data_IF_800367697763
#
_entry.id   IF_800367697763
#
_cell.length_a   1.000
_cell.length_b   1.000
_cell.length_c   1.000
_cell.angle_alpha   90.00
_cell.angle_beta   90.00
_cell.angle_gamma   90.00
#
_symmetry.space_group_name_H-M   'P 1'
#
loop_
_entity.id
_entity.type
_entity.pdbx_description
1 polymer ?
#
# COMPACT_ATOMS: atom_id res chain seq x y z
N UNK A 1 -4.11 -3.62 11.10
CA UNK A 1 -3.00 -3.91 11.30
C UNK A 1 -3.47 -5.86 11.69
N UNK A 2 -2.95 -6.64 10.72
CA UNK A 2 -2.85 -8.24 11.47
C UNK A 2 -1.59 -9.09 11.83
N UNK A 3 -1.45 -9.65 12.43
CA UNK A 3 -0.97 -10.50 13.40
C UNK A 3 -0.77 -12.47 12.32
N UNK A 4 0.34 -12.74 12.17
CA UNK A 4 0.57 -14.25 11.74
C UNK A 4 0.40 -15.12 13.38
N UNK A 5 0.50 -15.74 13.41
CA UNK A 5 0.41 -17.10 14.77
C UNK A 5 -0.83 -17.67 14.68
N UNK A 6 -0.86 -18.96 15.55
CA UNK A 6 -0.96 -20.24 15.59
C UNK A 6 -3.16 -20.22 15.82
N UNK A 7 -3.28 -18.53 16.04
CA UNK A 7 -4.76 -18.36 15.22
C UNK A 7 -4.15 -16.72 15.22
N UNK A 8 -4.54 -16.37 13.75
CA UNK A 8 -4.38 -14.92 13.16
C UNK A 8 -5.38 -14.22 13.88
N UNK A 9 -5.02 -13.14 13.87
CA UNK A 9 -6.24 -11.61 14.44
C UNK A 9 -5.92 -10.58 13.39
N UNK A 10 -6.60 -9.65 13.29
CA UNK A 10 -6.69 -8.33 13.06
C UNK A 10 -7.25 -7.66 14.09
N UNK A 11 -6.58 -6.65 14.33
CA UNK A 11 -6.62 -5.49 14.96
C UNK A 11 -7.06 -4.40 14.28
N UNK A 12 -8.40 -4.09 14.68
CA UNK A 12 -9.12 -2.47 13.81
C UNK A 12 -9.19 -1.63 15.07
N UNK A 13 -8.73 -0.25 14.27
CA UNK A 13 -8.62 0.92 15.37
C UNK A 13 -10.42 1.42 15.44
N UNK A 14 -10.97 1.66 16.35
CA UNK A 14 -12.29 2.12 16.70
C UNK A 14 -12.58 3.33 15.78
N UNK A 15 -11.14 4.22 15.46
CA UNK A 15 -11.56 5.39 14.56
C UNK A 15 -11.80 4.75 13.02
N UNK A 16 -11.18 3.79 12.38
CA UNK A 16 -11.38 3.42 11.62
C UNK A 16 -13.27 3.16 10.95
N UNK A 17 -13.47 2.39 12.22
CA UNK A 17 -15.19 1.69 12.32
C UNK A 17 -15.46 3.27 12.11
N UNK A 18 -15.44 4.10 12.84
CA UNK A 18 -16.73 5.98 12.55
C UNK A 18 -16.33 6.06 11.39
N UNK A 19 -14.82 6.29 10.74
CA UNK A 19 -14.87 6.88 9.71
C UNK A 19 -15.25 6.26 8.17
N UNK A 20 -15.26 4.87 7.86
CA UNK A 20 -14.91 4.26 6.66
C UNK A 20 -16.73 3.60 6.77
N UNK A 21 -17.36 3.64 5.22
CA UNK A 21 -18.14 3.01 5.26
C UNK A 21 -18.19 1.32 5.81
N UNK A 22 -18.85 0.80 6.27
CA UNK A 22 -18.65 -1.27 5.66
C UNK A 22 -17.64 -1.55 4.44
N UNK A 23 -18.12 -1.47 3.30
CA UNK A 23 -17.09 -1.35 1.97
C UNK A 23 -15.91 -0.92 2.27
N UNK A 24 -15.61 0.04 2.56
CA UNK A 24 -14.06 1.12 3.10
C UNK A 24 -13.68 -0.36 4.05
N UNK A 25 -14.12 -0.78 4.87
CA UNK A 25 -13.76 -0.81 6.23
C UNK A 25 -13.57 -2.65 5.89
N UNK A 26 -14.33 -3.16 4.87
CA UNK A 26 -14.05 -4.74 4.37
C UNK A 26 -12.90 -4.52 3.73
N UNK A 27 -12.74 -3.72 2.97
CA UNK A 27 -11.22 -3.21 1.97
C UNK A 27 -10.23 -2.84 2.92
N UNK A 28 -9.99 -2.78 3.78
CA UNK A 28 -8.78 -1.82 5.15
C UNK A 28 -8.65 -3.47 5.60
N UNK A 29 -8.94 -4.32 5.66
CA UNK A 29 -8.78 -5.82 6.46
C UNK A 29 -8.88 -6.73 5.10
N UNK A 30 -9.21 -6.46 4.13
CA UNK A 30 -8.67 -7.17 2.94
C UNK A 30 -7.44 -6.88 2.56
N UNK A 31 -6.91 -5.41 2.58
CA UNK A 31 -5.78 -5.16 2.85
C UNK A 31 -4.64 -5.69 3.10
N UNK A 32 -5.00 -5.89 4.89
CA UNK A 32 -3.96 -6.46 5.98
C UNK A 32 -3.96 -7.91 6.23
N UNK A 33 -5.45 -8.49 5.63
CA UNK A 33 -5.57 -10.53 4.98
C UNK A 33 -4.26 -10.38 3.99
N UNK A 34 -4.20 -9.60 3.35
CA UNK A 34 -3.06 -9.21 1.63
C UNK A 34 -1.35 -9.47 2.27
N UNK A 35 -1.61 -8.74 3.37
CA UNK A 35 -0.15 -9.07 4.37
C UNK A 35 0.29 -10.34 4.97
N UNK A 36 -0.87 -11.21 4.99
CA UNK A 36 -1.35 -12.33 6.25
C UNK A 36 -0.96 -13.12 5.47
N UNK A 37 -1.66 -13.06 3.83
CA UNK A 37 -1.31 -14.40 2.76
C UNK A 37 0.32 -14.52 1.89
N UNK A 38 0.67 -13.30 1.80
CA UNK A 38 2.04 -12.93 1.41
C UNK A 38 3.14 -13.18 2.42
N UNK A 39 2.52 -13.07 3.61
CA UNK A 39 3.89 -13.64 4.56
C UNK A 39 4.64 -11.94 4.80
N UNK A 40 4.10 -11.05 4.18
CA UNK A 40 4.97 -9.64 4.47
C UNK A 40 5.61 -9.66 5.81
N UNK A 41 4.90 -9.62 6.64
CA UNK A 41 5.59 -10.14 8.15
C UNK A 41 6.66 -10.46 8.10
N UNK A 42 6.80 -11.48 7.82
CA UNK A 42 7.94 -12.32 7.78
C UNK A 42 9.18 -12.14 7.06
N UNK A 43 9.06 -11.87 5.99
CA UNK A 43 10.10 -11.74 5.26
C UNK A 43 10.64 -10.14 5.72
N UNK A 44 10.19 -9.05 6.24
CA UNK A 44 10.39 -8.07 6.95
C UNK A 44 11.30 -8.02 8.19
N UNK A 45 10.98 -9.32 9.01
CA UNK A 45 11.76 -9.58 9.96
C UNK A 45 13.26 -10.39 9.86
N UNK A 46 12.92 -11.53 8.71
CA UNK A 46 14.11 -11.92 8.31
C UNK A 46 15.19 -10.83 7.67
N UNK A 47 14.76 -9.86 7.08
CA UNK A 47 15.49 -9.19 6.63
C UNK A 47 16.15 -8.29 7.56
N UNK A 48 15.30 -7.55 8.23
CA UNK A 48 16.29 -6.61 9.56
C UNK A 48 16.66 -7.62 10.41
N UNK A 49 17.12 -9.02 10.71
CA UNK A 49 18.31 -9.87 11.34
C UNK A 49 18.81 -10.08 10.48
N UNK A 50 18.67 -10.21 8.96
CA UNK A 50 20.54 -9.89 8.37
C UNK A 50 21.34 -8.84 8.50
N UNK A 51 19.97 -7.60 8.29
CA UNK A 51 20.72 -6.04 8.47
C UNK A 51 21.11 -6.02 9.87
N UNK A 52 20.81 -6.58 11.18
CA UNK A 52 21.67 -6.36 12.30
C UNK A 52 22.74 -7.02 12.32
N UNK A 53 22.75 -8.63 11.85
CA UNK A 53 23.84 -9.19 11.32
C UNK A 53 25.17 -8.43 10.55
N UNK A 54 24.60 -8.00 9.51
CA UNK A 54 25.77 -7.05 9.05
C UNK A 54 26.12 -6.00 9.60
N UNK A 55 25.50 -4.94 10.44
CA UNK A 55 26.42 -3.95 11.30
C UNK A 55 27.50 -4.20 12.16
N UNK A 56 27.59 -6.31 12.75
CA UNK A 56 28.19 -6.34 13.45
C UNK A 56 29.88 -6.91 12.59
N UNK A 57 29.88 -6.60 11.60
CA UNK A 57 31.22 -6.96 10.99
C UNK A 57 31.86 -5.37 10.82
N UNK A 58 31.56 -3.95 10.97
CA UNK A 58 32.02 -2.97 11.29
C UNK A 58 32.80 -2.51 10.10
N UNK A 59 33.04 -1.50 10.17
CA UNK A 59 34.14 -0.85 8.96
C UNK A 59 32.99 0.06 7.75
N UNK A 60 33.61 0.50 6.90
CA UNK A 60 33.00 1.52 5.74
C UNK A 60 32.27 0.45 4.44
N UNK A 61 32.45 -0.99 4.24
CA UNK A 61 32.06 -1.48 3.97
C UNK A 61 30.86 -1.89 4.10
N UNK A 62 31.08 -2.53 5.14
CA UNK A 62 29.50 -3.45 6.13
C UNK A 62 28.42 -1.96 6.12
N UNK A 63 28.63 -0.64 6.33
CA UNK A 63 28.04 0.48 6.38
C UNK A 63 27.06 0.55 4.82
N UNK A 64 28.25 0.57 3.57
CA UNK A 64 27.62 0.76 2.53
C UNK A 64 26.73 -0.43 2.07
N UNK A 65 26.60 -1.73 2.79
CA UNK A 65 26.20 -3.04 2.46
C UNK A 65 24.55 -3.04 2.78
N UNK A 66 24.75 -2.56 4.14
CA UNK A 66 23.80 -2.14 4.76
C UNK A 66 22.90 -0.72 4.80
N UNK A 67 23.14 -0.05 4.16
CA UNK A 67 22.50 1.01 3.64
C UNK A 67 21.96 0.28 2.26
N UNK A 68 22.62 -0.01 0.88
CA UNK A 68 21.99 -0.82 0.14
C UNK A 68 20.75 -1.67 -0.09
N UNK A 69 21.04 -2.36 1.49
CA UNK A 69 20.13 -3.45 1.81
C UNK A 69 18.84 -2.69 2.14
N UNK A 70 18.90 -1.58 3.40
CA UNK A 70 17.75 -0.66 3.96
C UNK A 70 17.19 0.00 2.13
N UNK A 71 18.19 0.34 1.59
CA UNK A 71 17.34 1.24 0.05
C UNK A 71 16.29 -0.05 -0.34
N UNK A 72 17.10 -1.48 -0.70
CA UNK A 72 15.90 -2.45 -1.04
C UNK A 72 15.17 -3.08 -0.29
N UNK A 73 14.79 -3.25 0.65
CA UNK A 73 13.92 -3.26 1.96
C UNK A 73 12.77 -2.75 1.58
N UNK A 74 13.08 -1.03 1.89
CA UNK A 74 12.40 0.22 1.68
C UNK A 74 10.91 -0.45 -0.16
N UNK A 75 12.24 -0.32 -1.10
CA UNK A 75 11.73 -0.81 -2.30
C UNK A 75 10.48 -2.19 -1.96
N UNK A 76 10.87 -3.07 -1.94
CA UNK A 76 10.28 -4.18 -1.54
C UNK A 76 9.21 -3.94 -0.63
N UNK A 77 9.16 -3.44 0.33
CA UNK A 77 7.78 -2.50 1.06
C UNK A 77 7.09 -2.17 0.43
N UNK A 78 7.19 -1.18 -0.81
CA UNK A 78 6.49 -0.55 -1.06
C UNK A 78 5.67 -1.54 -2.41
N UNK A 79 6.19 -2.28 -2.82
CA UNK A 79 6.05 -3.23 -3.62
C UNK A 79 5.03 -4.10 -2.90
N UNK A 80 5.39 -4.53 -1.47
CA UNK A 80 4.33 -5.13 -0.79
C UNK A 80 2.83 -4.27 -0.60
N UNK A 81 2.87 -3.07 -0.29
CA UNK A 81 1.41 -3.00 -0.73
C UNK A 81 0.79 -2.52 -1.39
N UNK A 82 1.38 -2.38 -3.22
CA UNK A 82 0.67 -2.39 -3.98
C UNK A 82 -0.12 -3.83 -4.22
N UNK A 83 0.77 -5.33 -3.62
CA UNK A 83 -0.13 -6.63 -3.59
C UNK A 83 -1.23 -6.38 -2.39
N UNK A 84 -1.20 -5.93 -1.14
CA UNK A 84 -2.12 -5.46 -0.58
C UNK A 84 -3.07 -4.77 -1.26
N UNK A 85 -2.62 -3.91 -1.62
CA UNK A 85 -3.42 -3.12 -2.71
C UNK A 85 -4.79 -3.73 -3.69
N UNK A 86 -4.11 -4.44 -4.44
CA UNK A 86 -4.91 -5.68 -4.86
C UNK A 86 -5.55 -6.49 -4.39
N UNK A 87 -5.28 -7.23 -3.03
CA UNK A 87 -5.87 -8.32 -2.50
C UNK A 87 -7.38 -7.21 -2.19
N UNK A 88 -7.01 -5.74 -1.91
CA UNK A 88 -8.25 -5.27 -1.21
C UNK A 88 -9.23 -5.02 -2.26
N UNK A 89 -8.83 -4.71 -3.56
CA UNK A 89 -9.48 -4.54 -4.70
C UNK A 89 -10.61 -5.61 -5.44
N UNK A 90 -9.80 -6.73 -5.07
CA UNK A 90 -10.00 -7.68 -5.15
C UNK A 90 -11.34 -8.65 -4.17
N UNK A 91 -11.19 -7.98 -3.33
CA UNK A 91 -12.72 -8.12 -2.13
C UNK A 91 -13.60 -7.04 -2.48
N UNK A 92 -13.27 -5.78 -2.35
CA UNK A 92 -14.14 -4.64 -2.77
C UNK A 92 -15.04 -4.57 -4.01
N UNK A 93 -14.34 -5.72 -4.98
CA UNK A 93 -14.80 -5.50 -6.39
C UNK A 93 -15.30 -4.16 -7.79
N UNK A 94 -14.73 -3.02 -6.36
CA UNK A 94 -15.27 -1.60 -6.89
C UNK A 94 -14.00 -0.72 -6.96
N UNK A 95 -12.97 -0.64 -7.63
CA UNK A 95 -11.44 0.51 -7.22
C UNK A 95 -12.08 1.90 -6.18
N UNK A 96 -13.44 2.50 -6.84
CA UNK A 96 -13.37 3.83 -5.99
C UNK A 96 -13.48 3.68 -4.28
N UNK A 97 -14.10 2.49 -4.22
CA UNK A 97 -13.75 1.84 -2.81
C UNK A 97 -12.71 1.94 -1.91
N UNK A 98 -11.46 1.26 -2.64
CA UNK A 98 -10.37 1.10 -2.14
C UNK A 98 -9.29 2.74 -2.25
N UNK A 99 -9.57 3.85 -3.34
CA UNK A 99 -9.31 4.72 -3.27
C UNK A 99 -9.86 5.74 -2.71
N UNK A 100 -11.29 5.45 -2.34
CA UNK A 100 -11.84 6.35 -0.60
C UNK A 100 -10.97 5.98 0.87
N UNK A 101 -10.61 4.81 0.50
CA UNK A 101 -9.83 4.81 1.68
C UNK A 101 -8.49 5.00 1.65
N UNK A 102 -8.09 5.25 0.26
CA UNK A 102 -6.19 5.63 0.68
C UNK A 102 -6.49 6.95 0.50
N UNK A 103 -7.53 7.84 0.03
CA UNK A 103 -7.82 9.29 0.03
C UNK A 103 -9.01 9.89 1.57
N UNK A 104 -9.05 9.19 2.23
CA UNK A 104 -9.57 9.30 3.88
C UNK A 104 -8.37 9.23 4.84
N UNK A 105 -7.97 8.02 4.61
CA UNK A 105 -6.39 7.93 5.20
C UNK A 105 -5.27 8.56 5.29
N UNK A 106 -5.13 9.17 4.22
CA UNK A 106 -4.17 10.20 3.53
C UNK A 106 -4.91 11.56 4.57
N UNK A 107 -5.87 12.15 3.87
CA UNK A 107 -6.51 13.75 4.26
C UNK A 107 -6.30 13.45 5.67
N UNK A 108 -6.46 12.66 6.69
CA UNK A 108 -6.93 12.43 7.77
C UNK A 108 -8.40 12.90 8.13
N UNK A 109 -9.62 12.24 7.72
CA UNK A 109 -10.48 12.46 7.64
C UNK A 109 -10.94 12.69 8.88
N UNK A 110 -10.77 14.15 9.79
CA UNK A 110 -11.69 14.25 10.61
C UNK A 110 -13.32 13.92 10.16
N UNK A 111 -13.86 13.31 11.13
CA UNK A 111 -15.61 12.60 11.00
C UNK A 111 -16.49 13.60 10.19
N UNK A 112 -16.33 15.09 9.98
CA UNK A 112 -17.33 15.97 9.45
C UNK A 112 -16.90 16.40 8.07
N UNK A 113 -15.66 15.76 7.42
CA UNK A 113 -15.01 16.13 6.35
C UNK A 113 -15.27 14.79 5.45
N UNK A 114 -15.50 13.56 5.70
CA UNK A 114 -15.38 12.59 4.96
C UNK A 114 -16.14 12.53 3.75
N UNK A 115 -17.76 13.27 4.03
CA UNK A 115 -18.73 13.68 2.85
C UNK A 115 -18.30 14.06 2.09
N UNK A 116 -17.19 15.43 2.37
CA UNK A 116 -17.21 15.81 1.49
C UNK A 116 -15.78 15.90 0.59
N UNK A 117 -15.08 14.73 0.70
CA UNK A 117 -14.40 14.22 -0.17
C UNK A 117 -15.23 13.80 -1.50
N UNK A 118 -14.10 13.95 -2.65
CA UNK A 118 -14.09 13.27 -4.36
C UNK A 118 -13.21 12.77 -4.27
N UNK A 119 -13.67 11.06 -4.72
CA UNK A 119 -13.10 10.13 -5.33
C UNK A 119 -12.21 10.78 -6.63
N UNK A 120 -13.63 11.67 -7.69
CA UNK A 120 -13.25 11.54 -8.93
C UNK A 120 -12.03 12.65 -8.78
N UNK A 121 -12.14 13.91 -8.26
CA UNK A 121 -11.11 14.66 -8.10
C UNK A 121 -10.16 14.10 -7.40
N UNK A 122 -10.09 13.24 -6.42
CA UNK A 122 -8.72 12.59 -6.05
C UNK A 122 -7.43 11.85 -7.30
N UNK A 123 -8.75 11.23 -8.13
CA UNK A 123 -8.01 10.91 -8.97
C UNK A 123 -7.01 11.34 -10.30
N UNK A 124 -8.31 12.30 -10.18
CA UNK A 124 -7.53 13.60 -11.18
C UNK A 124 -6.18 14.66 -10.42
N UNK A 125 -6.06 14.95 -9.59
CA UNK A 125 -5.21 15.30 -8.56
C UNK A 125 -3.89 14.59 -8.43
N UNK A 126 -4.21 13.03 -9.09
CA UNK A 126 -3.67 11.69 -8.81
C UNK A 126 -2.29 12.15 -10.33
N UNK A 127 -3.33 12.53 -11.50
CA UNK A 127 -3.34 12.58 -12.44
C UNK A 127 -2.24 14.03 -13.08
N UNK A 128 -2.53 14.79 -12.86
CA UNK A 128 -1.65 15.96 -12.00
C UNK A 128 -0.56 15.81 -11.39
N UNK A 129 -0.33 15.24 -10.33
CA UNK A 129 1.03 14.70 -9.94
C UNK A 129 1.32 14.18 -10.45
N UNK A 130 1.20 13.16 -11.44
CA UNK A 130 1.76 12.11 -12.30
C UNK A 130 2.61 13.16 -13.64
N UNK A 131 1.77 14.18 -14.13
CA UNK A 131 2.04 14.79 -15.75
C UNK A 131 3.49 15.70 -14.76
N UNK A 132 3.08 16.33 -13.18
CA UNK A 132 4.09 17.12 -13.08
C UNK A 132 5.10 16.73 -12.70
N UNK A 133 5.19 15.11 -12.33
CA UNK A 133 6.47 14.09 -11.85
C UNK A 133 6.98 13.96 -13.14
N UNK A 134 7.17 14.11 -14.57
CA UNK A 134 7.56 13.49 -15.56
C UNK A 134 8.96 14.08 -16.04
N UNK A 135 9.24 15.26 -15.66
CA UNK A 135 10.48 16.05 -15.80
C UNK A 135 11.88 15.76 -14.69
N UNK A 136 12.75 15.02 -15.30
CA UNK A 136 14.00 15.10 -14.42
C UNK A 136 14.10 15.42 -12.67
N UNK A 137 13.70 16.68 -12.38
CA UNK A 137 13.90 17.74 -11.20
C UNK A 137 12.33 16.89 -10.50
N UNK A 138 11.09 16.95 -11.20
CA UNK A 138 10.01 16.08 -10.69
C UNK A 138 10.21 15.06 -10.16
N UNK A 139 10.81 13.94 -10.98
CA UNK A 139 11.01 12.43 -10.99
C UNK A 139 12.05 12.60 -9.39
N UNK A 140 12.93 13.34 -9.15
CA UNK A 140 13.93 13.43 -8.48
C UNK A 140 13.16 13.81 -7.16
N UNK A 141 12.31 14.41 -7.36
CA UNK A 141 11.32 15.24 -6.49
C UNK A 141 9.93 14.03 -5.28
N UNK A 142 9.91 13.11 -6.33
CA UNK A 142 9.43 12.23 -6.17
C UNK A 142 10.02 11.08 -5.63
N UNK A 143 10.99 11.00 -5.94
CA UNK A 143 11.88 9.78 -5.50
C UNK A 143 12.20 10.29 -3.85
N UNK A 144 12.88 11.45 -3.96
CA UNK A 144 13.28 12.30 -2.45
C UNK A 144 12.20 11.95 -1.43
N UNK A 145 10.67 12.42 -1.94
CA UNK A 145 9.89 12.33 -0.96
C UNK A 145 9.27 10.40 -0.45
N UNK A 146 9.93 9.50 -1.57
CA UNK A 146 9.43 8.49 -1.11
C UNK A 146 10.31 7.52 -0.45
N UNK A 147 11.62 7.76 -0.23
CA UNK A 147 12.92 7.00 -0.16
C UNK A 147 12.86 6.65 1.19
N UNK A 148 12.45 7.36 1.92
CA UNK A 148 12.31 7.33 3.41
C UNK A 148 11.23 6.60 4.12
N UNK A 149 9.91 6.86 3.21
CA UNK A 149 8.74 5.74 3.55
C UNK A 149 8.43 4.26 3.33
N UNK A 150 8.22 3.66 4.99
CA UNK A 150 8.04 2.49 4.87
C UNK A 150 6.63 2.19 3.44
N UNK A 151 5.38 2.82 3.46
CA UNK A 151 4.57 3.32 2.79
C UNK A 151 4.46 4.19 1.98
N UNK A 152 4.43 3.95 0.16
CA UNK A 152 4.24 4.07 -0.71
C UNK A 152 3.56 5.76 -0.52
N UNK A 153 3.80 6.65 -1.16
CA UNK A 153 2.99 7.61 -1.33
C UNK A 153 1.45 7.23 -1.66
N UNK A 154 0.53 7.86 -1.11
CA UNK A 154 -0.71 7.56 -1.33
C UNK A 154 -1.50 7.42 -3.14
N UNK A 155 -1.02 8.68 -3.37
CA UNK A 155 -1.18 8.84 -4.69
C UNK A 155 -0.34 8.33 -5.72
N UNK A 156 0.36 7.00 -5.32
CA UNK A 156 1.14 6.28 -6.31
C UNK A 156 0.53 5.01 -6.30
N UNK A 157 0.13 4.86 -4.98
CA UNK A 157 -0.84 3.59 -4.54
C UNK A 157 -2.23 3.75 -5.72
N UNK A 158 -2.94 5.13 -5.61
CA UNK A 158 -4.29 5.31 -6.26
C UNK A 158 -3.88 5.11 -7.76
N UNK A 159 -2.96 5.62 -8.56
CA UNK A 159 -2.25 5.15 -9.93
C UNK A 159 -2.11 3.65 -10.46
N UNK A 160 -1.73 2.96 -9.40
CA UNK A 160 -1.11 1.39 -9.89
C UNK A 160 -2.67 0.92 -9.37
N UNK A 161 -3.32 0.89 -8.40
CA UNK A 161 -4.58 0.62 -8.27
C UNK A 161 -5.68 0.79 -9.04
N UNK A 162 -5.72 1.93 -9.82
CA UNK A 162 -6.61 2.33 -10.94
C UNK A 162 -6.32 2.15 -12.01
N UNK A 163 -4.63 1.83 -12.77
CA UNK A 163 -4.37 0.97 -13.82
C UNK A 163 -4.49 -0.59 -13.69
N UNK A 164 -4.49 -1.13 -12.30
CA UNK A 164 -4.62 -2.49 -12.74
C UNK A 164 -6.05 -3.00 -12.72
N UNK A 165 -6.83 -2.13 -12.03
CA UNK A 165 -8.68 -3.01 -12.22
C UNK A 165 -8.83 -2.58 -13.68
N UNK A 166 -8.23 -1.68 -14.65
CA UNK A 166 -8.50 -2.12 -16.16
C UNK A 166 -8.23 -3.37 -16.68
N UNK A 167 -6.70 -3.65 -16.39
CA UNK A 167 -5.62 -4.51 -16.50
C UNK A 167 -6.32 -5.92 -17.32
N UNK A 168 -6.06 -6.82 -18.02
CA UNK A 168 -6.89 -8.16 -18.40
C UNK A 168 -6.32 -8.95 -17.55
N UNK A 169 -5.64 -8.67 -16.49
CA UNK A 169 -4.83 -9.80 -15.75
C UNK A 169 -6.58 -9.89 -14.15
N UNK A 170 -6.54 -8.83 -13.94
CA UNK A 170 -7.94 -8.32 -13.10
C UNK A 170 -9.16 -8.66 -13.25
N UNK A 171 -9.51 -8.33 -14.65
CA UNK A 171 -10.69 -8.84 -15.35
C UNK A 171 -10.62 -10.21 -15.68
N UNK A 172 -9.52 -10.81 -16.16
CA UNK A 172 -9.78 -12.56 -15.71
C UNK A 172 -10.13 -13.50 -14.23
N UNK A 173 -9.50 -12.94 -13.12
CA UNK A 173 -9.18 -13.13 -12.33
C UNK A 173 -10.58 -12.98 -11.21
N UNK A 174 -11.49 -11.91 -11.59
CA UNK A 174 -12.45 -11.85 -11.40
C UNK A 174 -13.69 -12.64 -12.20
N UNK A 175 -13.97 -12.70 -13.50
CA UNK A 175 -14.40 -13.33 -14.74
C UNK A 175 -14.18 -15.06 -13.91
N UNK A 176 -13.24 -15.05 -13.84
CA UNK A 176 -13.02 -16.92 -13.04
C UNK A 176 -13.81 -17.02 -11.56
N UNK A 177 -13.96 -16.29 -11.14
CA UNK A 177 -14.28 -16.33 -9.77
C UNK A 177 -16.62 -16.40 -9.70
N UNK A 178 -16.30 -15.80 -10.96
CA UNK A 178 -18.48 -15.69 -11.40
C UNK A 178 -18.36 -16.91 -11.78
N UNK A 179 -17.84 -17.95 -12.21
CA UNK A 179 -17.76 -19.44 -13.03
C UNK A 179 -17.91 -20.30 -12.00
N UNK A 180 -17.46 -19.93 -10.78
CA UNK A 180 -17.47 -20.93 -9.68
C UNK A 180 -18.81 -20.75 -8.63
N UNK A 181 -19.62 -19.60 -8.14
CA UNK A 181 -20.45 -19.30 -7.59
C UNK A 181 -21.98 -19.90 -8.25
#
# INVERSE_FOLDING_TARGET
MAFQGKQPSIVVHSSLVDMLSPAELQAVIAHELGHLKCEHGVWVTMANLVMLFTQTFGGTLAARLTDAMNLALMQWLRAAELTCDRAALLVAQDPNVVVSVLMKLSGGAVNNLSSQLNVKEYIRQVEMFETASKNPLGRLFRRGMTEGLSHPLPVLRVKELVQYSKSSEYKALIGSTATTR
#
